data_IF_587534828847
#
_entry.id   IF_587534828847
#
_cell.length_a   1.000
_cell.length_b   1.000
_cell.length_c   1.000
_cell.angle_alpha   90.00
_cell.angle_beta   90.00
_cell.angle_gamma   90.00
#
_symmetry.space_group_name_H-M   'P 1'
#
loop_
_entity.id
_entity.type
_entity.pdbx_description
1 polymer ?
#
# COMPACT_ATOMS: atom_id res chain seq x y z
N UNK A 1 29.50 -0.20 13.83
CA UNK A 1 28.95 0.80 12.81
C UNK A 1 28.34 1.40 13.16
N UNK A 2 28.57 2.84 13.20
CA UNK A 2 27.90 3.70 14.09
C UNK A 2 26.47 4.63 12.66
N UNK A 3 25.18 3.89 12.97
CA UNK A 3 24.55 4.56 12.56
C UNK A 3 23.93 6.02 12.37
N UNK A 4 24.46 6.52 13.30
CA UNK A 4 24.40 8.35 13.49
C UNK A 4 25.04 8.98 11.98
N UNK A 5 26.24 8.16 11.82
CA UNK A 5 27.37 8.86 10.75
C UNK A 5 26.94 8.34 9.05
N UNK A 6 25.44 7.29 9.05
CA UNK A 6 24.78 7.28 7.91
C UNK A 6 24.46 8.89 7.43
N UNK A 7 23.76 9.42 8.31
CA UNK A 7 22.75 11.12 8.74
C UNK A 7 23.47 11.85 8.34
N UNK A 8 24.71 11.99 8.19
CA UNK A 8 25.66 13.39 8.29
C UNK A 8 26.29 13.19 6.86
N UNK A 9 26.19 11.59 5.92
CA UNK A 9 26.97 11.31 4.45
C UNK A 9 25.53 11.82 3.65
N UNK A 10 24.31 11.72 3.80
CA UNK A 10 23.30 11.79 2.60
C UNK A 10 23.24 13.24 2.32
N UNK A 11 23.99 14.60 3.54
CA UNK A 11 24.28 15.73 3.45
C UNK A 11 25.32 16.46 1.99
N UNK A 12 26.29 15.40 2.33
CA UNK A 12 27.18 15.65 1.74
C UNK A 12 27.59 14.79 0.24
N UNK A 13 26.53 13.67 -0.06
CA UNK A 13 26.30 13.24 -1.31
C UNK A 13 25.53 13.70 -2.01
N UNK A 14 24.68 15.14 -1.36
CA UNK A 14 23.61 15.72 -2.29
C UNK A 14 24.62 16.68 -2.97
N UNK A 15 25.37 16.88 -2.46
CA UNK A 15 26.27 18.24 -3.16
C UNK A 15 27.47 18.14 -4.01
N UNK A 16 27.60 16.39 -4.58
CA UNK A 16 28.35 16.25 -5.40
C UNK A 16 27.79 15.08 -6.35
N UNK A 17 27.49 15.74 -7.54
CA UNK A 17 26.62 15.88 -8.78
C UNK A 17 27.43 14.90 -9.92
N UNK A 18 28.56 14.55 -9.86
CA UNK A 18 29.31 14.13 -10.71
C UNK A 18 30.38 13.03 -9.96
N UNK A 19 30.06 11.82 -10.82
CA UNK A 19 31.15 10.68 -10.40
C UNK A 19 32.08 10.53 -12.03
N UNK A 20 33.56 10.72 -11.53
CA UNK A 20 34.60 10.51 -12.43
C UNK A 20 34.47 8.43 -12.25
N UNK A 21 34.31 8.20 -14.01
CA UNK A 21 34.30 7.21 -14.11
C UNK A 21 35.25 6.50 -14.77
N UNK A 22 36.42 5.73 -15.18
CA UNK A 22 37.15 6.11 -15.90
C UNK A 22 37.48 7.27 -16.76
N UNK A 23 37.60 8.29 -16.24
CA UNK A 23 38.10 9.52 -16.67
C UNK A 23 37.16 9.78 -17.75
N UNK A 24 36.28 9.67 -17.42
CA UNK A 24 35.14 10.44 -18.10
C UNK A 24 33.76 11.09 -17.36
N UNK A 25 33.54 12.17 -17.13
CA UNK A 25 32.06 12.47 -16.06
C UNK A 25 30.96 12.19 -16.31
N UNK A 26 30.44 11.60 -15.68
CA UNK A 26 29.27 11.02 -15.96
C UNK A 26 28.41 11.60 -14.84
N UNK A 27 27.03 12.00 -15.39
CA UNK A 27 26.01 12.81 -14.37
C UNK A 27 25.53 11.30 -13.83
N UNK A 28 25.65 11.50 -12.43
CA UNK A 28 25.08 10.22 -11.53
C UNK A 28 23.74 9.29 -12.11
N UNK A 29 23.00 9.81 -12.64
CA UNK A 29 21.76 9.05 -13.16
C UNK A 29 22.33 8.11 -14.35
N UNK A 30 23.07 8.76 -14.74
CA UNK A 30 23.37 7.53 -16.27
C UNK A 30 24.25 6.24 -15.59
N UNK A 31 25.29 6.72 -15.00
CA UNK A 31 26.50 5.87 -14.07
C UNK A 31 25.36 5.09 -13.69
N UNK A 32 24.88 5.55 -12.13
CA UNK A 32 23.88 5.02 -11.33
C UNK A 32 22.82 3.53 -12.30
N UNK A 33 22.03 4.60 -13.07
CA UNK A 33 21.18 3.24 -14.60
C UNK A 33 22.12 2.02 -14.69
N UNK A 34 23.45 2.40 -15.32
CA UNK A 34 24.05 1.35 -15.78
C UNK A 34 24.86 0.51 -14.93
N UNK A 35 25.04 0.81 -13.76
CA UNK A 35 25.61 0.04 -12.85
C UNK A 35 24.45 -0.63 -12.18
N UNK A 36 23.49 -0.23 -11.90
CA UNK A 36 22.31 -0.99 -11.48
C UNK A 36 21.62 -2.07 -12.54
N UNK A 37 21.59 -1.43 -13.83
CA UNK A 37 21.07 -2.32 -14.69
C UNK A 37 22.55 -3.60 -14.83
N UNK A 38 23.79 -3.49 -14.89
CA UNK A 38 24.78 -4.43 -14.73
C UNK A 38 24.94 -4.85 -13.44
N UNK A 39 24.41 -4.86 -11.91
CA UNK A 39 24.58 -5.36 -10.80
C UNK A 39 23.07 -6.14 -11.00
N UNK A 40 21.96 -5.83 -11.63
CA UNK A 40 20.41 -6.81 -11.85
C UNK A 40 21.28 -8.02 -12.67
N UNK A 41 21.85 -7.75 -13.79
CA UNK A 41 22.10 -8.17 -14.62
C UNK A 41 23.24 -9.37 -14.04
N UNK A 42 24.17 -9.03 -13.64
CA UNK A 42 25.23 -9.45 -13.09
C UNK A 42 24.50 -10.52 -11.52
N UNK A 43 23.67 -10.01 -11.06
CA UNK A 43 22.95 -11.14 -9.83
C UNK A 43 21.90 -11.61 -10.60
N UNK A 44 21.90 -11.87 -11.64
CA UNK A 44 20.90 -12.47 -12.33
C UNK A 44 21.26 -12.97 -13.13
N UNK A 45 22.75 -13.35 -13.85
CA UNK A 45 23.76 -13.97 -14.69
C UNK A 45 24.74 -14.69 -13.35
N UNK A 46 25.02 -14.09 -12.36
CA UNK A 46 26.15 -14.99 -11.06
C UNK A 46 24.85 -16.24 -10.13
N UNK A 47 23.79 -15.57 -10.35
CA UNK A 47 22.86 -16.75 -9.63
C UNK A 47 22.35 -17.60 -10.52
N UNK A 48 22.22 -17.47 -11.63
CA UNK A 48 21.84 -18.55 -12.99
C UNK A 48 23.17 -19.13 -12.87
N UNK A 49 24.38 -18.88 -13.04
CA UNK A 49 25.69 -19.18 -13.06
C UNK A 49 25.79 -20.57 -11.99
N UNK A 50 25.90 -20.09 -10.76
CA UNK A 50 26.32 -20.62 -9.31
C UNK A 50 24.99 -21.67 -9.26
N UNK A 51 23.63 -21.38 -9.59
CA UNK A 51 22.32 -22.44 -9.70
C UNK A 51 22.46 -23.51 -10.89
N UNK A 52 23.13 -22.99 -11.94
CA UNK A 52 23.46 -24.31 -13.14
C UNK A 52 24.84 -24.89 -13.47
N UNK A 53 25.51 -24.20 -12.56
CA UNK A 53 27.25 -24.90 -12.54
C UNK A 53 27.12 -25.74 -11.14
N UNK A 54 26.45 -25.52 -9.97
CA UNK A 54 26.33 -26.11 -8.86
C UNK A 54 24.98 -26.90 -8.97
N UNK A 55 24.71 -27.73 -9.19
CA UNK A 55 23.37 -28.76 -8.64
C UNK A 55 22.86 -28.77 -7.36
N UNK A 56 23.28 -27.94 -6.69
CA UNK A 56 23.26 -27.93 -4.73
C UNK A 56 21.56 -27.56 -5.23
N UNK A 57 21.14 -28.67 -4.76
CA UNK A 57 19.65 -29.06 -4.26
C UNK A 57 19.87 -28.45 -2.82
N UNK A 58 19.34 -27.50 -2.55
CA UNK A 58 19.06 -27.31 -1.17
C UNK A 58 17.85 -27.86 -0.55
N UNK A 59 18.37 -28.85 -0.53
CA UNK A 59 17.02 -30.06 0.02
C UNK A 59 17.32 -29.17 1.54
N UNK A 60 15.88 -28.63 1.80
CA UNK A 60 15.95 -28.75 3.17
C UNK A 60 15.16 -29.87 3.73
N UNK A 61 16.18 -31.06 4.17
CA UNK A 61 15.92 -31.94 5.12
C UNK A 61 14.59 -31.54 5.56
N UNK A 62 13.06 -32.09 5.38
CA UNK A 62 11.73 -32.18 5.93
C UNK A 62 12.00 -32.08 7.27
N UNK A 63 12.05 -30.75 8.23
CA UNK A 63 12.33 -31.07 9.18
C UNK A 63 11.12 -31.70 9.89
N UNK A 64 11.53 -32.94 10.44
CA UNK A 64 10.67 -34.19 10.52
C UNK A 64 9.92 -34.22 11.78
N UNK A 65 9.16 -32.74 12.25
CA UNK A 65 8.26 -33.07 13.35
C UNK A 65 7.09 -34.11 12.98
N UNK A 66 7.24 -35.06 13.02
CA UNK A 66 6.75 -36.55 12.99
C UNK A 66 5.23 -36.52 13.85
N UNK A 67 4.36 -34.72 13.48
CA UNK A 67 2.86 -34.84 14.31
C UNK A 67 1.84 -36.21 13.67
N UNK A 68 1.56 -37.07 13.97
CA UNK A 68 0.40 -37.91 13.36
C UNK A 68 -0.88 -37.33 13.71
N UNK A 69 -0.98 -36.39 12.45
CA UNK A 69 -2.34 -35.38 12.34
C UNK A 69 -3.15 -36.25 11.32
N UNK A 70 -4.31 -36.39 11.57
CA UNK A 70 -5.48 -36.60 10.87
C UNK A 70 -5.23 -36.39 9.33
N UNK A 71 -5.51 -37.80 8.28
CA UNK A 71 -5.49 -37.01 6.39
C UNK A 71 -6.57 -36.93 6.42
N UNK A 72 -7.05 -35.76 6.11
CA UNK A 72 -8.41 -34.55 5.22
C UNK A 72 -8.27 -35.69 3.88
N UNK A 73 -9.52 -36.88 3.83
CA UNK A 73 -9.86 -37.44 2.79
C UNK A 73 -10.83 -36.62 1.77
N UNK A 74 -10.58 -35.82 1.17
CA UNK A 74 -11.70 -35.21 0.31
C UNK A 74 -11.20 -35.92 -1.15
N UNK A 75 -11.77 -36.50 -2.27
CA UNK A 75 -11.78 -37.22 -3.53
C UNK A 75 -11.88 -36.17 -4.63
N UNK A 76 -10.67 -36.04 -4.68
CA UNK A 76 -10.49 -34.87 -5.80
C UNK A 76 -11.20 -35.49 -7.38
N UNK A 77 -12.57 -35.11 -7.71
CA UNK A 77 -13.30 -35.65 -9.22
C UNK A 77 -12.31 -34.66 -10.17
N UNK A 78 -12.11 -33.40 -9.78
CA UNK A 78 -11.44 -32.69 -11.05
C UNK A 78 -9.92 -32.19 -10.37
N UNK A 79 -9.45 -31.72 -11.12
CA UNK A 79 -7.99 -31.22 -11.56
C UNK A 79 -7.60 -30.39 -10.64
N UNK A 80 -9.03 -29.72 -10.44
CA UNK A 80 -8.94 -27.83 -9.26
C UNK A 80 -8.33 -28.67 -8.15
N UNK A 81 -10.04 -29.47 -8.02
CA UNK A 81 -9.78 -30.28 -6.46
C UNK A 81 -8.73 -30.74 -5.67
N UNK A 82 -7.76 -30.88 -6.89
CA UNK A 82 -6.24 -32.04 -6.72
C UNK A 82 -5.19 -31.12 -5.89
N UNK A 83 -5.35 -30.02 -6.83
CA UNK A 83 -4.68 -28.75 -6.21
C UNK A 83 -4.78 -28.24 -4.77
N UNK A 84 -5.83 -28.46 -4.91
CA UNK A 84 -6.38 -27.77 -2.99
C UNK A 84 -6.23 -28.77 -2.18
N UNK A 85 -6.24 -30.31 -2.87
CA UNK A 85 -5.72 -31.72 -2.10
C UNK A 85 -4.73 -31.23 -1.61
N UNK A 86 -3.61 -30.99 -2.45
CA UNK A 86 -2.02 -31.00 -1.90
C UNK A 86 -1.78 -29.58 -1.43
N UNK A 87 -2.21 -28.11 -1.50
CA UNK A 87 -2.12 -27.54 -0.18
C UNK A 87 -2.75 -27.55 1.10
N UNK A 88 -3.94 -28.78 1.08
CA UNK A 88 -4.80 -28.71 2.22
C UNK A 88 -3.89 -29.96 2.90
N UNK A 89 -3.12 -31.04 2.19
CA UNK A 89 -2.19 -32.00 2.72
C UNK A 89 -0.83 -31.56 3.44
N UNK A 90 -0.59 -30.23 3.24
CA UNK A 90 0.80 -29.96 3.62
C UNK A 90 0.40 -29.02 5.33
N UNK A 91 0.49 -29.81 6.36
CA UNK A 91 0.19 -28.93 7.66
C UNK A 91 1.07 -27.61 7.58
N UNK A 92 2.74 -27.29 6.86
CA UNK A 92 3.31 -26.43 7.21
C UNK A 92 3.11 -25.34 6.81
N UNK A 93 2.17 -25.28 5.21
CA UNK A 93 0.99 -23.98 4.70
C UNK A 93 -0.26 -23.98 5.26
N UNK A 94 -0.92 -24.65 5.82
CA UNK A 94 -1.82 -24.42 7.24
C UNK A 94 -1.21 -23.85 8.09
N UNK A 95 -0.46 -23.85 8.85
CA UNK A 95 -0.17 -23.32 9.99
C UNK A 95 0.50 -21.76 9.32
N UNK A 96 1.44 -21.93 8.19
CA UNK A 96 2.21 -20.32 7.87
C UNK A 96 0.55 -19.88 7.56
N UNK A 97 -0.80 -20.60 7.00
CA UNK A 97 -1.66 -19.73 6.66
C UNK A 97 -2.35 -18.84 8.43
N UNK A 98 -2.38 -19.92 8.73
CA UNK A 98 -3.25 -19.53 9.97
C UNK A 98 -2.21 -18.42 11.02
N UNK A 99 -1.51 -18.53 10.99
CA UNK A 99 0.07 -17.45 11.53
C UNK A 99 -0.41 -16.38 10.37
N UNK A 100 -0.10 -15.94 9.46
CA UNK A 100 -0.44 -15.20 8.53
C UNK A 100 -1.65 -14.44 9.15
N UNK A 101 -2.97 -14.77 8.70
CA UNK A 101 -4.04 -14.33 8.73
C UNK A 101 -3.82 -14.11 10.60
N UNK A 102 -3.41 -14.63 11.54
CA UNK A 102 -3.44 -13.86 12.88
C UNK A 102 -2.80 -13.07 13.10
N UNK A 103 -1.21 -12.28 11.97
CA UNK A 103 -0.01 -11.26 12.04
C UNK A 103 -1.28 -9.88 11.39
N UNK A 104 -2.17 -10.66 10.15
CA UNK A 104 -2.71 -9.66 9.18
C UNK A 104 -3.57 -8.85 10.59
N UNK A 105 -4.36 -9.71 11.44
CA UNK A 105 -5.32 -9.30 12.05
C UNK A 105 -4.51 -8.12 13.22
N UNK A 106 -3.31 -8.52 13.56
CA UNK A 106 -2.62 -7.61 14.41
C UNK A 106 -2.48 -6.40 14.13
N UNK A 107 -1.55 -6.93 12.71
CA UNK A 107 -1.64 -5.28 11.92
C UNK A 107 -2.15 -4.65 11.66
N UNK A 108 -3.41 -5.16 11.19
CA UNK A 108 -4.33 -4.39 10.81
C UNK A 108 -5.54 -3.68 12.16
N UNK A 109 -6.01 -4.41 13.04
CA UNK A 109 -6.28 -3.36 14.08
C UNK A 109 -4.64 -2.45 14.50
N UNK A 110 -4.02 -2.68 14.54
CA UNK A 110 -2.80 -1.26 14.25
C UNK A 110 -2.56 -0.41 13.92
N UNK A 111 -2.89 -0.89 12.39
CA UNK A 111 -2.70 0.42 11.41
C UNK A 111 -3.89 1.13 11.23
N UNK A 112 -5.16 0.50 12.10
CA UNK A 112 -6.55 1.29 12.17
C UNK A 112 -7.17 1.90 13.62
N UNK A 113 -6.32 1.86 14.09
CA UNK A 113 -6.26 2.47 15.33
C UNK A 113 -6.57 3.83 15.76
N UNK A 114 -7.82 3.99 16.21
CA UNK A 114 -8.18 5.66 16.64
C UNK A 114 -6.96 6.09 17.07
N UNK A 115 -6.74 7.24 16.53
CA UNK A 115 -5.42 8.24 17.00
C UNK A 115 -6.81 9.14 17.80
N UNK A 116 -7.05 9.30 18.88
CA UNK A 116 -7.57 9.89 19.70
C UNK A 116 -6.91 11.48 20.31
N UNK A 117 -6.91 12.03 19.27
CA UNK A 117 -6.48 13.11 19.19
C UNK A 117 -7.32 14.52 19.53
N UNK A 118 -7.41 15.02 19.90
CA UNK A 118 -8.98 16.40 20.57
C UNK A 118 -9.00 17.23 19.52
N UNK A 119 -7.68 17.73 18.65
CA UNK A 119 -7.56 18.11 17.59
C UNK A 119 -8.24 17.15 16.78
N UNK A 120 -8.46 16.24 16.10
CA UNK A 120 -9.49 15.67 15.40
C UNK A 120 -10.79 15.11 15.96
N UNK A 121 -10.87 15.35 17.41
CA UNK A 121 -11.85 15.17 17.78
C UNK A 121 -12.98 16.75 17.73
N UNK A 122 -12.32 17.96 17.54
CA UNK A 122 -12.77 19.22 17.43
C UNK A 122 -12.97 19.01 15.74
N UNK A 123 -11.85 18.93 15.06
CA UNK A 123 -12.32 19.02 13.74
C UNK A 123 -13.53 18.01 13.21
N UNK A 124 -13.83 17.04 13.60
CA UNK A 124 -14.73 15.76 13.17
C UNK A 124 -16.10 16.51 13.90
N UNK A 125 -16.22 17.24 14.71
CA UNK A 125 -17.50 17.64 15.21
C UNK A 125 -18.02 18.79 14.35
N UNK A 126 -16.91 19.91 13.80
CA UNK A 126 -17.44 21.38 13.18
C UNK A 126 -17.54 20.62 11.82
N UNK A 127 -16.88 19.68 11.33
CA UNK A 127 -16.77 18.69 9.62
C UNK A 127 -18.68 18.55 9.81
N UNK A 128 -18.97 17.22 10.40
CA UNK A 128 -20.02 16.76 10.88
C UNK A 128 -21.06 18.19 10.29
N UNK A 129 -21.15 18.95 11.28
CA UNK A 129 -21.80 20.01 11.58
C UNK A 129 -21.94 21.23 10.13
N UNK A 130 -20.80 20.71 9.10
CA UNK A 130 -20.59 21.53 8.37
C UNK A 130 -20.91 20.48 6.83
N UNK A 131 -21.33 18.93 6.99
CA UNK A 131 -21.06 18.51 5.94
C UNK A 131 -22.16 18.91 4.91
N UNK A 132 -21.40 18.26 3.83
CA UNK A 132 -22.49 18.48 2.36
C UNK A 132 -22.08 19.63 1.79
N UNK A 133 -22.58 20.53 0.79
CA UNK A 133 -22.29 21.21 -0.41
C UNK A 133 -21.75 22.19 0.50
N UNK A 134 -20.86 23.37 -0.04
CA UNK A 134 -20.77 24.27 0.50
C UNK A 134 -21.27 25.58 -0.10
N UNK A 135 -21.84 26.55 1.33
CA UNK A 135 -22.51 27.85 1.30
C UNK A 135 -21.65 28.87 1.72
N UNK A 136 -22.65 29.82 1.53
CA UNK A 136 -22.28 31.26 1.99
C UNK A 136 -22.39 31.31 3.58
N UNK A 137 -23.57 30.48 3.87
CA UNK A 137 -23.89 30.46 5.33
C UNK A 137 -22.73 30.01 6.01
N UNK A 138 -22.36 28.32 5.54
CA UNK A 138 -21.08 27.54 6.34
C UNK A 138 -19.95 28.82 6.19
N UNK A 139 -19.50 29.62 5.44
CA UNK A 139 -18.49 29.92 5.22
C UNK A 139 -18.86 31.26 6.24
N UNK A 140 -19.62 32.01 6.45
CA UNK A 140 -19.91 33.44 7.43
C UNK A 140 -19.73 32.81 9.02
N UNK A 141 -20.03 31.45 9.21
CA UNK A 141 -20.22 30.73 10.28
C UNK A 141 -19.17 30.56 10.56
N UNK A 142 -18.04 30.16 9.66
CA UNK A 142 -16.48 29.64 10.13
C UNK A 142 -15.88 31.04 10.46
N UNK A 143 -16.25 32.23 9.96
CA UNK A 143 -15.61 33.66 10.13
C UNK A 143 -15.98 34.12 10.99
N UNK A 144 -17.67 33.99 11.44
CA UNK A 144 -17.70 34.38 12.68
C UNK A 144 -17.19 33.59 13.74
N UNK A 145 -17.17 32.18 13.78
CA UNK A 145 -16.65 31.28 14.89
C UNK A 145 -15.26 31.82 15.72
N UNK A 146 -14.27 32.36 13.86
CA UNK A 146 -13.14 32.77 14.00
C UNK A 146 -12.88 34.14 14.98
N UNK A 147 -14.34 35.14 14.52
CA UNK A 147 -14.29 36.46 15.17
C UNK A 147 -14.47 35.74 16.84
N UNK A 148 -15.11 35.16 17.03
CA UNK A 148 -15.28 34.51 18.56
C UNK A 148 -14.44 34.28 19.37
N UNK A 149 -13.54 33.66 18.84
CA UNK A 149 -12.12 32.97 19.09
C UNK A 149 -11.17 34.26 19.27
N UNK A 150 -10.84 35.16 18.34
CA UNK A 150 -10.04 36.51 18.37
C UNK A 150 -10.90 37.14 19.55
N UNK A 151 -11.62 37.52 19.67
CA UNK A 151 -12.76 38.42 21.05
C UNK A 151 -12.69 37.90 22.29
N UNK A 152 -12.34 36.62 22.24
CA UNK A 152 -12.05 35.94 23.46
C UNK A 152 -10.44 35.59 24.47
N UNK A 153 -9.92 35.09 22.76
CA UNK A 153 -8.98 35.27 23.40
C UNK A 153 -7.52 36.70 23.52
N UNK A 154 -8.69 37.84 23.17
CA UNK A 154 -7.62 38.98 23.76
C UNK A 154 -7.01 38.98 24.58
N UNK A 155 -5.96 39.84 24.96
CA UNK A 155 -4.81 39.23 25.81
C UNK A 155 -5.60 41.13 26.53
N UNK A 156 -5.97 42.02 26.23
CA UNK A 156 -6.69 43.33 27.22
C UNK A 156 -7.85 42.66 27.88
N UNK A 157 -8.88 41.72 26.83
CA UNK A 157 -9.84 41.53 27.71
C UNK A 157 -9.55 40.45 28.96
N UNK A 158 -8.85 39.51 28.79
CA UNK A 158 -8.18 38.95 29.65
C UNK A 158 -7.50 39.37 31.16
N UNK A 159 -6.92 40.33 31.38
CA UNK A 159 -6.43 41.67 31.83
C UNK A 159 -7.32 42.45 32.63
N UNK A 160 -8.68 42.86 32.05
CA UNK A 160 -9.79 43.49 31.91
C UNK A 160 -10.33 43.01 33.56
N UNK A 161 -10.59 41.18 32.88
CA UNK A 161 -11.75 40.17 33.67
C UNK A 161 -11.46 40.10 34.77
N UNK A 162 -9.71 39.95 34.68
CA UNK A 162 -8.50 39.54 35.77
C UNK A 162 -8.59 40.91 37.01
N UNK A 163 -8.56 41.96 36.42
CA UNK A 163 -8.59 43.28 37.13
C UNK A 163 -9.64 43.34 38.12
N UNK A 164 -10.85 43.31 37.23
CA UNK A 164 -12.12 43.40 37.83
C UNK A 164 -12.65 42.35 38.90
N UNK A 165 -12.35 41.06 38.66
CA UNK A 165 -12.53 40.12 39.80
C UNK A 165 -11.76 40.43 40.91
N UNK A 166 -10.45 41.01 41.01
CA UNK A 166 -9.43 41.22 42.27
C UNK A 166 -9.75 42.91 42.57
N UNK A 167 -10.73 43.26 42.02
CA UNK A 167 -11.07 44.77 42.85
C UNK A 167 -12.66 44.88 43.14
N UNK A 168 -13.23 43.34 43.44
CA UNK A 168 -14.55 43.03 43.54
C UNK A 168 -15.65 43.19 42.65
N UNK A 169 -15.27 43.77 41.27
CA UNK A 169 -16.67 44.21 40.31
C UNK A 169 -17.24 43.18 40.08
N UNK A 170 -16.80 41.93 39.68
CA UNK A 170 -17.31 40.53 39.17
C UNK A 170 -17.41 39.23 40.51
N UNK A 171 -18.20 38.68 40.04
CA UNK A 171 -18.78 37.85 41.33
C UNK A 171 -17.49 36.30 40.77
N UNK A 172 -17.28 35.95 42.05
CA UNK A 172 -16.34 34.54 41.52
C UNK A 172 -17.09 33.50 40.42
N UNK A 173 -18.53 33.65 40.33
CA UNK A 173 -19.28 33.12 39.22
C UNK A 173 -18.84 33.20 38.35
N UNK A 174 -18.92 34.55 37.86
CA UNK A 174 -18.78 34.96 36.31
C UNK A 174 -17.20 34.89 35.60
N UNK A 175 -16.14 35.13 36.91
CA UNK A 175 -15.16 35.18 36.84
C UNK A 175 -14.21 33.93 35.99
N UNK A 176 -14.78 32.83 36.88
CA UNK A 176 -14.43 31.74 36.45
C UNK A 176 -15.12 30.63 35.25
N UNK A 177 -16.55 31.60 35.08
CA UNK A 177 -17.38 31.38 33.81
C UNK A 177 -15.73 31.58 32.22
N UNK A 178 -15.96 32.90 32.88
CA UNK A 178 -14.84 33.50 31.66
C UNK A 178 -13.82 33.14 31.43
N UNK A 179 -13.18 32.41 32.51
CA UNK A 179 -11.81 31.59 32.40
C UNK A 179 -12.09 29.89 32.14
N UNK A 180 -13.27 29.41 31.94
CA UNK A 180 -13.20 28.13 31.25
C UNK A 180 -13.29 28.28 29.96
N UNK A 181 -14.75 29.46 29.25
CA UNK A 181 -14.16 29.89 28.13
C UNK A 181 -13.60 29.92 27.40
N UNK A 182 -12.41 31.24 28.22
CA UNK A 182 -10.77 30.85 27.08
C UNK A 182 -10.32 29.83 27.41
N UNK A 183 -10.23 29.19 28.18
CA UNK A 183 -9.26 28.00 28.00
C UNK A 183 -9.73 27.25 26.68
N UNK A 184 -10.99 26.64 26.93
CA UNK A 184 -12.28 26.08 25.96
C UNK A 184 -11.77 26.47 24.59
N UNK A 185 -11.69 27.69 24.03
CA UNK A 185 -11.26 28.93 23.30
C UNK A 185 -9.66 28.46 22.90
N UNK A 186 -9.57 28.57 23.72
CA UNK A 186 -7.62 28.50 23.38
C UNK A 186 -7.85 27.07 22.46
N UNK A 187 -7.86 26.05 23.53
CA UNK A 187 -8.10 24.79 23.28
C UNK A 187 -8.49 24.18 21.52
N UNK A 188 -9.49 25.02 21.32
CA UNK A 188 -10.20 25.12 20.06
C UNK A 188 -9.65 25.63 18.69
N UNK A 189 -8.81 26.84 19.21
CA UNK A 189 -8.43 27.67 18.31
C UNK A 189 -7.53 27.18 16.94
N UNK A 190 -6.16 26.74 17.78
CA UNK A 190 -5.38 25.81 16.84
C UNK A 190 -6.30 24.47 15.98
N UNK A 191 -6.53 23.96 16.43
CA UNK A 191 -7.55 22.74 15.36
C UNK A 191 -8.33 23.45 14.67
N UNK A 192 -9.03 24.65 14.80
CA UNK A 192 -10.27 25.22 13.91
C UNK A 192 -9.42 26.24 12.66
N UNK A 193 -7.60 26.35 12.83
CA UNK A 193 -7.46 26.77 11.80
C UNK A 193 -7.64 25.28 10.56
N UNK A 194 -7.29 24.43 10.54
CA UNK A 194 -7.41 23.13 9.78
C UNK A 194 -9.09 23.19 8.65
N UNK A 195 -9.94 23.95 9.93
CA UNK A 195 -11.46 24.31 9.39
C UNK A 195 -11.41 25.28 8.24
N UNK A 196 -10.88 26.29 8.36
CA UNK A 196 -10.48 27.69 7.46
C UNK A 196 -9.93 27.08 6.58
N UNK A 197 -8.78 26.41 6.96
CA UNK A 197 -7.48 26.05 5.54
C UNK A 197 -8.87 25.49 4.39
N UNK A 198 -9.42 24.30 5.14
CA UNK A 198 -10.57 23.71 4.65
C UNK A 198 -11.47 24.68 3.36
N UNK A 199 -11.82 25.55 4.25
CA UNK A 199 -13.35 26.72 3.62
C UNK A 199 -12.58 27.07 2.45
N UNK A 200 -11.13 27.56 3.04
CA UNK A 200 -10.39 28.43 1.39
C UNK A 200 -9.93 27.52 0.20
N UNK A 201 -9.69 26.06 0.41
CA UNK A 201 -9.44 25.39 -0.58
C UNK A 201 -10.88 24.89 -0.88
N UNK A 202 -11.87 24.81 -0.13
CA UNK A 202 -13.61 24.70 -1.32
C UNK A 202 -13.82 26.07 -2.11
N UNK A 203 -13.46 27.09 -1.53
CA UNK A 203 -13.82 28.23 -2.14
C UNK A 203 -12.67 28.48 -3.32
N UNK A 204 -11.29 27.76 -3.70
CA UNK A 204 -10.63 28.01 -4.76
C UNK A 204 -11.10 26.67 -5.58
N UNK A 205 -11.92 25.96 -5.13
CA UNK A 205 -11.80 25.36 -6.17
C UNK A 205 -13.26 24.79 -6.97
N UNK A 206 -14.23 25.64 -5.77
CA UNK A 206 -15.76 26.38 -6.55
C UNK A 206 -15.06 27.47 -7.81
N UNK A 207 -14.32 28.46 -7.34
CA UNK A 207 -13.98 29.13 -8.26
C UNK A 207 -13.17 28.67 -9.80
N UNK A 208 -12.45 27.42 -9.75
CA UNK A 208 -11.89 26.86 -10.45
C UNK A 208 -13.46 25.45 -11.38
N UNK A 209 -14.61 25.83 -10.71
CA UNK A 209 -15.11 24.68 -11.25
C UNK A 209 -15.40 23.45 -11.07
N UNK A 210 -14.74 23.15 -10.11
CA UNK A 210 -14.56 22.02 -9.39
C UNK A 210 -15.81 21.60 -8.15
N UNK A 211 -16.73 20.55 -8.63
CA UNK A 211 -17.54 19.75 -7.76
C UNK A 211 -16.73 19.35 -6.25
N UNK A 212 -17.19 20.28 -5.11
CA UNK A 212 -17.07 19.80 -4.07
C UNK A 212 -17.56 20.17 -2.53
N UNK A 213 -17.25 19.41 -1.38
CA UNK A 213 -18.09 19.60 -0.43
C UNK A 213 -17.69 19.76 0.56
N UNK A 214 -18.03 19.97 2.35
CA UNK A 214 -17.53 19.79 3.10
C UNK A 214 -17.72 18.27 3.54
N UNK A 215 -16.58 17.46 4.08
CA UNK A 215 -16.15 15.92 4.23
C UNK A 215 -15.22 15.74 5.47
N UNK A 216 -15.51 14.70 6.01
CA UNK A 216 -15.03 14.61 7.31
C UNK A 216 -13.40 13.49 6.73
N UNK A 217 -12.49 14.19 5.99
CA UNK A 217 -11.48 13.21 5.89
C UNK A 217 -10.56 12.76 5.98
N UNK A 218 -10.59 12.73 7.10
CA UNK A 218 -9.25 11.62 8.06
C UNK A 218 -9.90 10.69 7.82
N UNK A 219 -11.17 9.74 7.90
CA UNK A 219 -11.28 8.80 7.67
C UNK A 219 -10.72 8.25 6.27
N UNK A 220 -10.89 8.62 5.41
CA UNK A 220 -11.07 8.64 3.91
C UNK A 220 -9.34 8.43 3.68
N UNK A 221 -8.63 9.18 4.03
CA UNK A 221 -7.53 9.54 4.34
C UNK A 221 -6.55 8.13 4.81
N UNK A 222 -7.62 7.95 5.61
CA UNK A 222 -6.49 6.57 6.66
C UNK A 222 -6.94 5.48 5.56
N UNK A 223 -8.15 5.34 5.02
CA UNK A 223 -8.24 4.49 4.05
C UNK A 223 -7.12 4.78 2.34
N UNK A 224 -7.74 5.82 1.96
CA UNK A 224 -6.68 5.92 0.68
C UNK A 224 -4.98 5.89 0.88
N UNK A 225 -4.97 6.41 1.76
CA UNK A 225 -3.01 6.22 1.88
C UNK A 225 -2.47 5.00 2.52
N UNK A 226 -3.21 4.12 2.91
CA UNK A 226 -3.17 3.05 3.56
C UNK A 226 -2.04 2.14 2.90
N UNK A 227 -1.17 1.63 3.96
CA UNK A 227 0.28 0.96 2.94
C UNK A 227 -0.10 -0.82 2.27
N UNK A 228 0.91 -0.83 2.10
CA UNK A 228 0.82 -2.05 1.12
C UNK A 228 0.50 -3.10 2.05
N UNK A 229 -0.30 -4.34 1.99
CA UNK A 229 -0.26 -5.48 2.30
C UNK A 229 0.46 -6.32 2.47
N UNK A 230 1.85 -6.23 3.39
CA UNK A 230 3.17 -7.51 3.20
C UNK A 230 2.48 -8.71 3.24
N UNK A 231 1.84 -9.19 4.16
CA UNK A 231 1.36 -10.08 4.91
C UNK A 231 0.37 -10.69 3.55
N UNK A 232 -0.39 -10.29 3.12
CA UNK A 232 -0.98 -10.80 2.19
C UNK A 232 0.43 -11.09 0.11
N UNK A 233 1.08 -10.48 0.54
CA UNK A 233 1.92 -10.64 -0.32
C UNK A 233 3.09 -11.90 0.13
N UNK A 234 3.04 -12.10 1.42
CA UNK A 234 3.95 -12.78 1.87
C UNK A 234 3.31 -14.68 1.61
N UNK A 235 1.73 -14.32 2.46
CA UNK A 235 1.38 -15.20 2.16
C UNK A 235 0.81 -15.89 0.58
N UNK A 236 0.69 -15.14 -0.25
CA UNK A 236 0.32 -15.55 -1.77
C UNK A 236 1.28 -15.96 -2.36
N UNK A 237 2.98 -15.59 -1.88
CA UNK A 237 4.27 -16.09 -2.45
C UNK A 237 4.26 -17.59 -1.40
N UNK A 238 4.06 -17.74 -0.16
CA UNK A 238 4.38 -18.85 0.64
C UNK A 238 2.92 -20.05 -0.58
N UNK A 239 2.42 -19.76 -0.63
CA UNK A 239 1.22 -20.77 -0.90
C UNK A 239 1.15 -21.11 -2.36
N UNK A 240 1.92 -20.11 -3.32
CA UNK A 240 1.71 -20.39 -5.12
C UNK A 240 3.66 -20.58 -5.17
N UNK A 241 4.27 -20.05 -4.92
CA UNK A 241 5.81 -20.49 -5.31
C UNK A 241 6.21 -21.64 -5.47
N UNK A 242 5.56 -22.76 -5.02
CA UNK A 242 5.91 -23.87 -5.21
C UNK A 242 4.65 -24.69 -5.84
N UNK A 243 3.90 -24.13 -6.78
CA UNK A 243 2.09 -24.17 -7.95
C UNK A 243 3.26 -25.42 -8.70
N UNK A 244 4.48 -24.56 -9.32
CA UNK A 244 4.71 -25.88 -10.32
C UNK A 244 6.26 -26.75 -10.20
N UNK A 245 7.13 -25.73 -9.08
CA UNK A 245 8.67 -25.67 -8.91
C UNK A 245 8.37 -27.14 -8.24
N UNK A 246 7.22 -28.08 -7.16
CA UNK A 246 7.38 -29.09 -6.52
C UNK A 246 6.60 -30.12 -7.78
N UNK A 247 6.40 -29.82 -8.91
CA UNK A 247 6.39 -30.83 -9.91
C UNK A 247 7.65 -31.63 -10.52
N UNK A 248 8.55 -30.52 -10.51
CA UNK A 248 9.84 -30.96 -11.35
C UNK A 248 11.09 -31.25 -10.02
N UNK A 249 10.59 -31.12 -8.16
CA UNK A 249 11.01 -31.80 -7.38
C UNK A 249 10.74 -33.17 -7.53
N UNK A 250 9.38 -33.71 -7.47
CA UNK A 250 8.64 -34.78 -7.39
C UNK A 250 9.32 -35.93 -8.81
N UNK A 251 9.34 -35.36 -9.54
CA UNK A 251 9.79 -36.00 -11.17
C UNK A 251 8.47 -36.07 -11.88
N UNK A 252 7.56 -35.72 -11.38
CA UNK A 252 6.00 -35.57 -11.97
C UNK A 252 5.85 -35.01 -13.27
N UNK A 253 6.91 -34.56 -13.73
CA UNK A 253 7.16 -33.29 -14.67
C UNK A 253 7.04 -34.40 -16.05
N UNK A 254 7.36 -35.62 -15.64
CA UNK A 254 8.30 -36.59 -17.11
C UNK A 254 6.83 -37.22 -17.33
N UNK A 255 6.06 -37.72 -16.10
CA UNK A 255 4.76 -38.21 -16.51
C UNK A 255 3.99 -36.94 -17.16
N UNK A 256 4.04 -35.56 -17.05
CA UNK A 256 3.11 -34.89 -17.84
C UNK A 256 3.35 -34.74 -18.85
N UNK A 257 4.59 -34.60 -19.44
CA UNK A 257 5.27 -34.11 -20.65
C UNK A 257 5.00 -35.62 -21.58
N UNK A 258 4.59 -36.14 -20.96
CA UNK A 258 4.34 -37.60 -21.96
C UNK A 258 3.05 -37.96 -22.24
N UNK A 259 2.37 -37.25 -21.18
CA UNK A 259 1.24 -37.43 -21.43
C UNK A 259 0.30 -35.96 -22.48
N UNK A 260 -0.63 -36.93 -23.56
CA UNK A 260 -1.25 -35.76 -24.63
C UNK A 260 -2.23 -34.66 -24.08
N UNK A 261 -2.83 -34.81 -23.19
CA UNK A 261 -3.75 -33.87 -22.59
C UNK A 261 -3.37 -33.17 -21.47
N UNK A 262 -2.57 -33.86 -20.69
CA UNK A 262 -1.85 -33.15 -19.27
C UNK A 262 -1.49 -31.80 -19.31
N UNK A 263 -0.69 -31.16 -20.42
CA UNK A 263 0.85 -30.22 -20.41
C UNK A 263 -0.16 -28.79 -20.20
N UNK A 264 -0.44 -28.83 -21.09
CA UNK A 264 -1.55 -27.51 -21.68
C UNK A 264 -2.92 -26.99 -20.37
N UNK A 265 -3.64 -28.37 -20.07
CA UNK A 265 -5.11 -28.52 -19.58
C UNK A 265 -4.44 -28.42 -17.83
N UNK A 266 -3.22 -28.96 -17.36
CA UNK A 266 -2.82 -28.99 -15.92
C UNK A 266 -2.17 -27.54 -15.50
N UNK A 267 -1.27 -27.01 -16.69
CA UNK A 267 -0.86 -26.06 -16.55
C UNK A 267 -2.10 -24.34 -16.32
N UNK A 268 -3.26 -24.75 -17.19
CA UNK A 268 -3.90 -23.71 -16.96
C UNK A 268 -5.14 -23.53 -16.00
N UNK A 269 -5.14 -25.48 -15.43
CA UNK A 269 -5.78 -25.33 -14.36
C UNK A 269 -5.04 -24.89 -12.95
N UNK A 270 -4.30 -25.23 -12.96
CA UNK A 270 -2.94 -24.26 -11.86
C UNK A 270 -3.32 -22.67 -11.92
N UNK A 271 -2.83 -22.10 -13.24
CA UNK A 271 -3.10 -20.86 -13.16
C UNK A 271 -4.25 -20.37 -12.88
N UNK A 272 -5.43 -21.33 -12.91
CA UNK A 272 -6.82 -20.90 -12.93
C UNK A 272 -6.66 -20.96 -10.76
N UNK A 273 -6.37 -22.21 -10.79
CA UNK A 273 -6.14 -22.37 -9.32
C UNK A 273 -5.59 -21.15 -8.44
N UNK A 274 -4.61 -20.61 -9.02
CA UNK A 274 -4.06 -19.48 -8.64
C UNK A 274 -4.44 -18.30 -8.35
N UNK A 275 -5.23 -17.98 -9.47
CA UNK A 275 -6.51 -17.00 -9.24
C UNK A 275 -6.91 -16.90 -8.17
N UNK A 276 -7.76 -18.19 -8.49
CA UNK A 276 -9.32 -18.59 -7.19
C UNK A 276 -8.65 -18.16 -5.78
N UNK A 277 -7.35 -18.63 -5.12
CA UNK A 277 -6.83 -19.04 -4.01
C UNK A 277 -6.29 -17.34 -3.92
N UNK A 278 -5.76 -16.63 -4.74
CA UNK A 278 -5.26 -14.73 -4.60
C UNK A 278 -6.61 -14.00 -4.35
N UNK A 279 -7.29 -14.41 -5.02
CA UNK A 279 -9.26 -13.68 -5.01
C UNK A 279 -9.74 -13.98 -3.85
N UNK A 280 -10.02 -15.14 -3.28
CA UNK A 280 -10.04 -15.39 -1.82
C UNK A 280 -9.33 -15.03 -0.93
N UNK A 281 -8.24 -14.78 -0.94
CA UNK A 281 -7.55 -14.48 -0.20
C UNK A 281 -7.61 -12.76 0.06
N UNK A 282 -7.28 -12.20 -1.41
CA UNK A 282 -7.57 -10.72 -0.99
C UNK A 282 -8.47 -10.19 -0.90
N UNK A 283 -9.81 -10.51 -0.89
CA UNK A 283 -11.24 -10.68 -0.47
C UNK A 283 -10.93 -10.60 1.28
N UNK A 284 -10.74 -11.94 1.68
CA UNK A 284 -10.79 -12.07 3.34
C UNK A 284 -10.09 -11.08 4.08
N UNK A 285 -8.86 -10.74 3.45
CA UNK A 285 -7.65 -9.61 4.31
C UNK A 285 -8.60 -7.99 3.67
N UNK A 286 -9.15 -7.89 2.85
CA UNK A 286 -10.18 -6.39 2.69
C UNK A 286 -11.02 -6.48 3.39
N UNK A 287 -11.57 -7.73 3.69
CA UNK A 287 -12.71 -7.93 4.91
C UNK A 287 -12.16 -7.28 5.95
N UNK A 288 -10.85 -7.98 6.54
CA UNK A 288 -10.57 -8.15 7.97
C UNK A 288 -10.10 -6.02 7.73
N UNK A 289 -9.27 -5.86 6.78
CA UNK A 289 -9.17 -4.10 7.11
C UNK A 289 -10.40 -3.44 6.85
N UNK A 290 -11.75 -3.80 6.10
CA UNK A 290 -13.05 -3.24 6.19
C UNK A 290 -13.49 -2.84 7.63
N UNK A 291 -13.31 -4.27 7.99
CA UNK A 291 -14.44 -4.45 9.60
C UNK A 291 -13.65 -3.70 10.73
N UNK A 292 -11.93 -3.48 10.56
CA UNK A 292 -11.42 -3.02 11.48
C UNK A 292 -11.63 -1.29 11.28
N UNK A 293 -11.51 -0.91 10.17
CA UNK A 293 -11.91 0.31 9.94
C UNK A 293 -13.40 1.12 10.04
N UNK A 294 -14.41 0.58 9.75
CA UNK A 294 -15.56 0.96 9.89
C UNK A 294 -16.23 1.08 11.50
N UNK A 295 -15.26 0.10 12.27
CA UNK A 295 -15.39 0.08 13.83
C UNK A 295 -14.58 0.97 14.51
N UNK A 296 -13.71 1.89 13.94
CA UNK A 296 -13.12 2.66 14.18
C UNK A 296 -13.13 3.83 14.17
N UNK A 297 -13.60 4.36 12.75
CA UNK A 297 -14.22 5.22 12.05
C UNK A 297 -15.13 5.98 11.48
N UNK A 298 -15.91 6.70 11.75
CA UNK A 298 -17.47 7.17 11.02
C UNK A 298 -17.31 7.76 9.38
N UNK A 299 -17.92 7.61 8.79
CA UNK A 299 -17.51 7.80 7.16
C UNK A 299 -18.90 8.93 6.64
N UNK A 300 -17.99 9.85 6.49
CA UNK A 300 -19.32 10.83 5.60
C UNK A 300 -19.98 9.95 4.28
N UNK A 301 -21.20 10.82 3.58
CA UNK A 301 -21.68 10.06 2.66
C UNK A 301 -20.55 9.52 1.33
N UNK A 302 -20.33 8.26 0.78
CA UNK A 302 -19.59 7.84 -0.40
C UNK A 302 -19.90 8.40 -1.51
N UNK A 303 -21.13 9.36 -1.79
CA UNK A 303 -21.98 10.14 -2.98
C UNK A 303 -20.98 11.17 -3.33
N UNK A 304 -20.19 12.14 -2.27
CA UNK A 304 -19.62 13.22 -2.09
C UNK A 304 -18.61 12.65 -3.45
N UNK A 305 -17.68 14.01 -3.82
CA UNK A 305 -17.21 14.40 -4.67
C UNK A 305 -15.57 14.18 -4.18
N UNK A 306 -14.54 13.04 -4.81
CA UNK A 306 -13.48 12.53 -4.42
C UNK A 306 -12.41 14.43 -4.01
N UNK A 307 -12.99 15.09 -5.07
CA UNK A 307 -11.91 16.70 -5.23
C UNK A 307 -12.13 17.07 -4.03
N UNK A 308 -13.24 16.88 -3.38
CA UNK A 308 -13.43 16.89 -1.35
C UNK A 308 -12.39 16.95 -0.53
N UNK A 309 -11.65 15.76 -1.08
CA UNK A 309 -9.96 15.66 -0.34
C UNK A 309 -8.91 16.62 -1.07
N UNK A 310 -8.45 17.38 -0.44
CA UNK A 310 -6.94 18.01 -1.06
C UNK A 310 -6.20 17.50 -1.74
N UNK A 311 -5.67 16.91 -1.31
CA UNK A 311 -4.78 15.29 -1.84
C UNK A 311 -5.26 15.00 -3.24
N UNK A 312 -6.81 14.92 -3.63
CA UNK A 312 -7.30 14.27 -4.83
C UNK A 312 -7.98 15.47 -5.59
N UNK A 313 -7.34 16.88 -5.15
CA UNK A 313 -8.36 17.75 -5.97
C UNK A 313 -8.13 17.90 -7.36
N UNK A 314 -7.02 17.55 -7.93
CA UNK A 314 -7.71 17.32 -9.31
C UNK A 314 -8.26 15.83 -10.10
N UNK A 315 -8.46 14.86 -9.44
CA UNK A 315 -9.54 13.82 -9.62
C UNK A 315 -10.80 13.93 -9.27
N UNK A 316 -11.17 15.32 -10.02
CA UNK A 316 -12.62 16.08 -10.01
C UNK A 316 -13.81 15.00 -10.57
N UNK A 317 -14.94 15.03 -10.40
CA UNK A 317 -16.33 14.20 -11.44
C UNK A 317 -16.16 13.00 -11.03
N UNK A 318 -15.96 12.13 -9.93
CA UNK A 318 -16.03 10.79 -9.19
C UNK A 318 -16.41 11.46 -8.06
N UNK A 319 -17.32 9.85 -7.48
CA UNK A 319 -17.85 9.94 -6.16
C UNK A 319 -16.50 9.38 -4.75
N UNK A 320 -16.26 9.70 -3.69
CA UNK A 320 -15.56 8.84 -3.29
C UNK A 320 -15.60 7.42 -3.23
N UNK A 321 -16.72 6.88 -3.25
CA UNK A 321 -17.20 4.90 -3.09
C UNK A 321 -17.01 4.95 -4.57
N UNK A 322 -16.65 5.77 -5.81
CA UNK A 322 -16.36 4.70 -7.04
C UNK A 322 -14.81 5.26 -7.51
N UNK A 323 -13.76 6.05 -6.19
CA UNK A 323 -12.73 6.20 -6.41
C UNK A 323 -11.79 4.89 -5.36
N UNK A 324 -12.41 4.52 -4.43
CA UNK A 324 -12.49 3.51 -3.56
C UNK A 324 -12.38 2.29 -4.30
N UNK A 325 -13.63 2.14 -4.91
CA UNK A 325 -13.80 1.07 -5.82
C UNK A 325 -12.75 0.93 -6.88
N UNK A 326 -12.49 1.91 -7.15
CA UNK A 326 -10.90 1.84 -8.70
C UNK A 326 -9.78 1.52 -7.84
N UNK A 327 -9.71 2.02 -6.49
CA UNK A 327 -8.25 1.51 -6.07
C UNK A 327 -8.21 0.28 -5.35
N UNK A 328 -9.30 -0.58 -4.98
CA UNK A 328 -9.58 -1.74 -4.74
C UNK A 328 -9.32 -2.55 -6.17
N UNK A 329 -10.02 -2.15 -7.03
CA UNK A 329 -9.80 -2.79 -8.60
C UNK A 329 -8.10 -2.99 -8.46
N UNK A 330 -7.36 -1.78 -8.92
CA UNK A 330 -6.56 -1.70 -9.03
C UNK A 330 -5.24 -2.14 -8.08
N UNK A 331 -5.39 -2.35 -6.56
CA UNK A 331 -4.87 -3.35 -5.88
C UNK A 331 -4.99 -4.80 -6.61
N UNK A 332 -6.20 -4.99 -6.54
CA UNK A 332 -6.46 -6.59 -7.04
C UNK A 332 -5.62 -7.16 -8.36
N UNK A 333 -5.88 -6.05 -9.36
CA UNK A 333 -4.40 -6.62 -10.49
C UNK A 333 -3.91 -6.02 -10.18
N UNK A 334 -2.68 -5.33 -9.32
CA UNK A 334 -1.61 -5.42 -8.84
C UNK A 334 -1.03 -6.77 -8.36
N UNK A 335 -2.11 -7.78 -7.28
CA UNK A 335 -1.71 -8.82 -7.13
C UNK A 335 -2.44 -9.98 -7.94
N UNK A 336 -2.87 -10.06 -9.05
CA UNK A 336 -2.75 -10.63 -10.29
C UNK A 336 -1.50 -10.75 -11.08
N UNK A 337 -0.99 -9.23 -11.22
CA UNK A 337 0.17 -9.69 -12.18
C UNK A 337 1.01 -10.15 -11.15
N UNK A 338 1.48 -9.81 -9.64
CA UNK A 338 2.60 -10.60 -8.96
C UNK A 338 2.04 -12.27 -8.88
N UNK A 339 0.83 -12.63 -8.99
CA UNK A 339 0.51 -13.99 -9.38
C UNK A 339 1.32 -14.63 -10.23
N UNK A 340 0.50 -13.52 -11.66
CA UNK A 340 0.97 -14.59 -12.90
C UNK A 340 2.96 -14.44 -12.71
N UNK A 341 3.50 -13.61 -12.64
CA UNK A 341 4.69 -13.60 -12.27
C UNK A 341 5.81 -14.80 -11.70
N UNK A 342 4.94 -14.42 -10.55
CA UNK A 342 5.62 -15.58 -9.15
C UNK A 342 5.09 -17.22 -10.22
N UNK A 343 3.94 -17.16 -10.62
CA UNK A 343 3.67 -18.61 -11.69
C UNK A 343 5.03 -19.31 -12.45
N UNK A 344 4.99 -17.82 -13.31
CA UNK A 344 6.48 -17.67 -13.87
C UNK A 344 7.63 -18.54 -13.56
N UNK A 345 7.97 -17.36 -12.72
CA UNK A 345 9.37 -17.84 -12.00
C UNK A 345 9.34 -19.26 -11.65
N UNK A 346 7.95 -20.00 -11.10
CA UNK A 346 8.09 -21.06 -10.44
C UNK A 346 8.32 -22.15 -11.77
N UNK A 347 7.43 -22.14 -12.82
CA UNK A 347 8.02 -22.80 -14.35
C UNK A 347 9.20 -22.51 -14.56
N UNK A 348 10.10 -21.77 -13.92
CA UNK A 348 11.27 -21.14 -15.28
C UNK A 348 12.52 -21.75 -14.26
N UNK A 349 12.65 -21.72 -12.90
CA UNK A 349 13.79 -21.80 -12.03
C UNK A 349 13.47 -23.32 -11.49
N UNK A 350 12.37 -23.98 -11.43
CA UNK A 350 11.91 -24.77 -10.98
C UNK A 350 11.94 -25.57 -9.94
N UNK A 351 12.47 -24.64 -8.75
CA UNK A 351 12.57 -24.71 -7.40
C UNK A 351 12.21 -23.35 -6.77
N UNK A 352 11.10 -23.73 -5.77
CA UNK A 352 10.68 -22.81 -4.62
C UNK A 352 11.36 -21.91 -4.43
N UNK A 353 12.55 -22.19 -3.35
CA UNK A 353 13.59 -21.24 -3.15
C UNK A 353 14.10 -20.31 -3.96
N UNK A 354 14.30 -20.50 -5.11
CA UNK A 354 14.96 -19.30 -6.22
C UNK A 354 14.09 -18.49 -6.73
N UNK A 355 12.53 -18.75 -7.02
CA UNK A 355 11.40 -18.54 -7.18
C UNK A 355 11.30 -17.00 -6.17
N UNK A 356 11.57 -17.76 -5.20
CA UNK A 356 10.60 -16.68 -4.04
C UNK A 356 11.71 -15.59 -3.85
N UNK A 357 13.13 -15.80 -3.70
CA UNK A 357 14.29 -14.67 -3.70
C UNK A 357 14.02 -13.93 -4.74
N UNK A 358 14.11 -14.55 -6.19
CA UNK A 358 13.90 -13.46 -7.05
C UNK A 358 13.07 -12.76 -7.39
N UNK A 359 11.61 -13.33 -7.07
CA UNK A 359 10.07 -12.50 -6.77
C UNK A 359 10.50 -11.64 -5.44
N UNK A 360 11.25 -11.63 -4.58
CA UNK A 360 11.30 -10.74 -3.93
C UNK A 360 12.41 -9.50 -4.09
N UNK A 361 13.42 -10.40 -4.40
CA UNK A 361 14.15 -9.18 -5.12
C UNK A 361 13.34 -8.05 -6.10
N UNK A 362 12.71 -8.41 -7.14
CA UNK A 362 12.42 -7.70 -7.80
C UNK A 362 11.00 -6.58 -7.11
N UNK A 363 10.28 -6.84 -6.28
CA UNK A 363 9.70 -6.09 -5.45
C UNK A 363 10.04 -5.38 -4.54
N UNK A 364 10.63 -6.31 -3.53
CA UNK A 364 11.12 -5.49 -2.37
C UNK A 364 12.53 -4.58 -2.65
N UNK A 365 13.55 -5.10 -3.54
CA UNK A 365 14.62 -4.55 -4.22
C UNK A 365 14.61 -3.00 -4.25
N UNK A 366 13.87 -2.29 -5.30
CA UNK A 366 13.70 -1.21 -5.56
C UNK A 366 13.03 -0.04 -4.49
N UNK A 367 11.97 -0.76 -2.98
CA UNK A 367 11.61 0.08 -2.11
C UNK A 367 12.87 0.31 -1.11
N UNK A 368 13.54 -1.27 -0.23
CA UNK A 368 15.07 -0.25 0.34
C UNK A 368 15.90 0.52 -0.34
N UNK A 369 16.01 0.45 -2.09
CA UNK A 369 16.92 1.38 -2.70
C UNK A 369 16.34 3.25 -2.43
N UNK A 370 14.57 3.10 -2.78
CA UNK A 370 14.27 4.18 -1.97
C UNK A 370 14.49 4.94 -0.79
N UNK A 371 14.84 3.82 0.38
CA UNK A 371 14.83 4.26 1.52
C UNK A 371 16.48 4.39 1.57
N UNK A 372 17.39 4.35 1.02
CA UNK A 372 18.55 4.09 0.80
C UNK A 372 19.62 4.99 0.15
N UNK A 373 19.35 5.13 -0.97
CA UNK A 373 19.61 5.76 -2.21
C UNK A 373 18.95 7.26 -2.90
N UNK A 374 18.30 7.12 -2.89
CA UNK A 374 17.30 8.46 -4.20
C UNK A 374 15.94 8.16 -4.13
N UNK A 375 14.90 9.12 -3.40
CA UNK A 375 13.41 8.98 -3.76
C UNK A 375 13.19 8.77 -5.20
N UNK A 376 14.43 8.79 -6.41
CA UNK A 376 14.22 8.55 -7.13
C UNK A 376 13.61 6.83 -7.78
N UNK A 377 13.92 5.70 -7.01
CA UNK A 377 13.72 4.64 -7.08
C UNK A 377 12.48 4.15 -6.92
N UNK A 378 11.41 5.47 -6.51
CA UNK A 378 9.92 5.23 -6.11
C UNK A 378 9.46 5.53 -8.11
N UNK A 379 10.01 5.73 -8.99
CA UNK A 379 9.53 5.34 -10.07
C UNK A 379 9.45 3.73 -10.52
N UNK A 380 10.39 3.02 -10.15
CA UNK A 380 10.43 1.56 -10.70
C UNK A 380 9.49 0.62 -9.43
N UNK A 381 9.93 0.90 -8.44
CA UNK A 381 8.92 0.53 -7.27
C UNK A 381 7.61 -0.46 -7.08
N UNK A 382 7.58 -1.65 -7.89
CA UNK A 382 6.57 -2.38 -8.01
C UNK A 382 5.35 -2.72 -7.09
N UNK A 383 6.39 -1.90 -5.27
CA UNK A 383 5.12 -2.23 -4.28
C UNK A 383 4.28 -0.93 -4.29
N UNK A 384 4.83 -0.10 -4.80
CA UNK A 384 3.21 1.01 -5.18
C UNK A 384 2.34 0.92 -6.06
N UNK A 385 2.27 -0.21 -6.72
CA UNK A 385 1.28 -0.93 -7.11
C UNK A 385 0.09 -1.44 -6.36
N UNK A 386 0.56 -1.37 -5.26
CA UNK A 386 -0.31 -2.81 -3.98
C UNK A 386 -0.50 -1.35 -2.73
N UNK A 387 -0.10 -0.45 -3.09
CA UNK A 387 -0.84 0.82 -2.47
C UNK A 387 -1.05 2.11 -3.13
N UNK A 388 -1.76 1.93 -3.99
CA UNK A 388 -2.08 2.88 -5.02
C UNK A 388 -2.15 4.44 -4.95
N UNK A 389 -2.83 4.85 -3.72
CA UNK A 389 -3.59 6.26 -3.46
C UNK A 389 -2.50 7.24 -2.90
N UNK A 390 -1.49 6.71 -1.84
CA UNK A 390 -0.51 7.33 -2.34
C UNK A 390 0.51 7.84 -3.34
N UNK A 391 0.60 6.74 -4.40
CA UNK A 391 1.13 7.23 -5.63
C UNK A 391 0.41 7.95 -6.52
N UNK A 392 -0.91 7.59 -6.74
CA UNK A 392 -1.52 8.27 -7.55
C UNK A 392 -1.62 9.57 -7.25
N UNK A 393 -1.47 10.67 -6.48
CA UNK A 393 -1.20 11.81 -5.49
C UNK A 393 -0.28 12.17 -6.29
N UNK A 394 1.08 11.05 -5.55
CA UNK A 394 2.48 11.80 -6.45
C UNK A 394 2.58 12.10 -7.81
N UNK A 395 2.11 10.87 -8.78
CA UNK A 395 1.69 11.09 -10.13
C UNK A 395 1.09 12.51 -10.49
N UNK A 396 0.02 13.13 -9.90
CA UNK A 396 0.05 14.37 -10.10
C UNK A 396 1.16 15.74 -10.33
N UNK A 397 1.62 15.39 -9.11
CA UNK A 397 2.88 16.66 -9.18
C UNK A 397 4.14 16.34 -10.10
N UNK A 398 3.66 15.55 -11.05
CA UNK A 398 5.05 15.43 -11.90
C UNK A 398 4.28 15.42 -13.32
N UNK A 399 4.29 16.72 -13.54
CA UNK A 399 3.26 17.01 -14.66
C UNK A 399 4.26 17.02 -16.17
N UNK A 400 5.01 15.74 -16.62
CA UNK A 400 5.79 15.30 -17.17
C UNK A 400 4.97 14.13 -17.84
N UNK A 401 4.10 13.58 -17.22
CA UNK A 401 3.15 12.63 -17.96
C UNK A 401 1.55 12.93 -17.38
N UNK A 402 0.71 13.11 -18.51
CA UNK A 402 -0.50 12.93 -17.94
C UNK A 402 -0.77 12.21 -16.92
N UNK A 403 -1.76 13.08 -15.66
CA UNK A 403 -2.11 12.18 -13.87
C UNK A 403 -1.97 10.71 -14.18
N UNK A 404 -2.32 10.06 -15.06
CA UNK A 404 -2.51 8.56 -14.81
C UNK A 404 -1.21 7.96 -15.73
N UNK A 405 -0.15 9.03 -16.45
CA UNK A 405 0.93 8.29 -16.90
C UNK A 405 2.02 7.40 -16.46
N UNK A 406 2.60 8.02 -15.20
CA UNK A 406 3.34 7.07 -14.15
C UNK A 406 2.59 6.09 -13.45
N UNK A 407 1.90 6.17 -12.88
CA UNK A 407 1.12 4.92 -12.71
C UNK A 407 0.88 3.69 -12.92
N UNK A 408 0.00 4.43 -14.60
CA UNK A 408 -0.14 3.23 -15.98
C UNK A 408 1.39 2.70 -16.33
N UNK A 409 1.79 3.52 -16.45
CA UNK A 409 3.60 2.96 -17.13
C UNK A 409 4.64 1.88 -16.02
N UNK A 410 3.82 2.17 -14.95
CA UNK A 410 4.70 1.75 -13.80
C UNK A 410 3.90 -0.21 -13.55
N UNK A 411 2.16 0.15 -14.31
CA UNK A 411 1.48 -1.07 -14.47
C UNK A 411 1.60 -1.78 -15.84
N UNK A 412 1.79 -1.20 -16.70
CA UNK A 412 2.47 -1.39 -18.34
C UNK A 412 3.55 -2.40 -17.46
N UNK A 413 4.70 -2.00 -16.95
CA UNK A 413 6.08 -2.37 -16.93
C UNK A 413 5.53 -3.65 -16.36
N UNK A 414 4.90 -3.70 -15.19
CA UNK A 414 4.62 -4.89 -14.38
C UNK A 414 4.14 -5.87 -15.03
N UNK A 415 2.56 -5.63 -15.82
CA UNK A 415 2.37 -6.48 -16.54
C UNK A 415 2.87 -7.17 -17.45
N UNK A 416 4.00 -6.37 -18.42
CA UNK A 416 5.27 -6.69 -19.48
C UNK A 416 5.99 -7.87 -18.99
N UNK A 417 6.29 -7.71 -17.56
CA UNK A 417 7.53 -8.65 -16.82
C UNK A 417 6.74 -9.93 -16.63
N UNK A 418 5.47 -9.61 -16.23
CA UNK A 418 4.66 -11.05 -15.50
C UNK A 418 3.81 -11.45 -16.98
N UNK A 419 3.91 -10.83 -18.26
CA UNK A 419 3.32 -12.01 -19.32
C UNK A 419 4.53 -12.60 -19.84
N UNK A 420 5.55 -11.75 -20.35
CA UNK A 420 7.11 -11.98 -21.06
C UNK A 420 7.96 -13.90 -19.81
N UNK A 421 8.00 -12.94 -18.42
CA UNK A 421 8.05 -14.44 -18.09
C UNK A 421 7.07 -15.76 -18.14
N UNK A 422 5.68 -15.43 -17.93
CA UNK A 422 4.21 -16.42 -18.13
C UNK A 422 4.62 -16.98 -19.55
N UNK A 423 4.99 -16.31 -20.40
CA UNK A 423 4.93 -16.76 -21.55
C UNK A 423 6.08 -17.69 -22.35
N UNK A 424 7.06 -17.11 -21.75
CA UNK A 424 8.74 -17.72 -21.95
C UNK A 424 8.44 -19.01 -21.19
N UNK A 425 8.00 -18.94 -19.73
CA UNK A 425 7.59 -19.88 -19.12
C UNK A 425 6.79 -21.31 -19.49
N UNK A 426 5.51 -21.05 -20.70
CA UNK A 426 4.55 -21.86 -20.69
C UNK A 426 5.48 -22.36 -22.42
N UNK A 427 6.14 -21.74 -22.92
CA UNK A 427 6.87 -22.56 -24.09
C UNK A 427 8.06 -23.00 -23.82
N UNK A 428 8.41 -23.08 -22.68
CA UNK A 428 9.36 -24.14 -21.95
C UNK A 428 8.97 -25.01 -21.79
N UNK A 429 7.71 -25.06 -20.78
CA UNK A 429 6.74 -26.29 -20.66
C UNK A 429 6.24 -27.11 -21.57
N UNK A 430 5.66 -26.76 -22.66
CA UNK A 430 4.97 -26.91 -23.68
C UNK A 430 6.09 -27.70 -25.04
N UNK A 431 7.07 -27.09 -24.99
CA UNK A 431 7.80 -27.95 -26.18
C UNK A 431 7.99 -29.17 -25.78
N UNK A 432 7.74 -30.01 -26.81
CA UNK A 432 8.18 -31.16 -27.57
C UNK A 432 9.58 -31.53 -27.52
N UNK A 433 10.26 -32.77 -26.54
CA UNK A 433 11.40 -33.33 -26.91
C UNK A 433 11.18 -34.12 -27.95
#
# INVERSE_FOLDING_TARGET
MNLFALNDISHFLSKYNVINLFGRLFEQLSSAVILYAALILLSVFTVIRLFVKNNVSISFKRIGLKFKLPRISVCPKSLLGYEFRKAAGNWLVIISLMLLVIVKIMLSSSEYQVNRSFNDAVYKNYMIQLEGEWTQEKSDFIKAQRQYFNEILDINKKEEMGRMYKDGEIEHGEYYKYIDEYYDAKAKSEPFERIEARNEYLISALAEGKDVAFVYDTSYNKLLFASMDITLLLLISILLSGIFADEYLSGFDKILRASPRGRRQVCRAKLIYAFIVTTAVFIAFSVIDAVNLVQNYDFASSSLPIASIPAFGEFGGLSLGAFIALIYIEKYIAYLIFVTFLCGLSLLLKRTVTALFVAAGTYFLPYILKSIVSDKFDYIDMTNLLSPGGYLVKSVDVHFINIFGLFASLLVLALTVALTTGLISVRRFCKTY
#
